data_IF_036547524936
#
_entry.id   IF_036547524936
#
_cell.length_a   1.000
_cell.length_b   1.000
_cell.length_c   1.000
_cell.angle_alpha   90.00
_cell.angle_beta   90.00
_cell.angle_gamma   90.00
#
_symmetry.space_group_name_H-M   'P 1'
#
loop_
_entity.id
_entity.type
_entity.pdbx_description
1 polymer ?
#
# COMPACT_ATOMS: atom_id res chain seq x y z
N UNK A 1 0.92 6.98 46.10
CA UNK A 1 0.55 7.86 45.00
C UNK A 1 0.98 8.85 43.93
N UNK A 2 2.30 8.16 44.30
CA UNK A 2 3.25 8.83 42.82
C UNK A 2 3.27 7.30 41.74
N UNK A 3 3.05 6.31 42.10
CA UNK A 3 3.25 5.10 41.13
C UNK A 3 1.94 5.06 40.07
N UNK A 4 0.69 5.83 40.30
CA UNK A 4 0.28 5.89 39.38
C UNK A 4 0.66 6.94 38.23
N UNK A 5 1.50 7.91 38.41
CA UNK A 5 2.40 9.12 37.26
C UNK A 5 2.86 8.15 36.45
N UNK A 6 3.83 7.08 36.98
CA UNK A 6 4.80 6.36 36.32
C UNK A 6 4.36 5.20 35.16
N UNK A 7 2.85 4.55 35.61
CA UNK A 7 2.27 4.21 35.43
C UNK A 7 1.39 4.74 33.89
N UNK A 8 1.06 5.86 34.28
CA UNK A 8 0.31 6.62 33.24
C UNK A 8 1.27 7.07 32.14
N UNK A 9 2.74 7.94 32.19
CA UNK A 9 3.07 7.73 31.31
C UNK A 9 4.27 6.76 30.59
N UNK A 10 4.32 5.35 31.05
CA UNK A 10 4.76 4.08 30.38
C UNK A 10 3.57 3.99 29.32
N UNK A 11 2.30 3.57 29.62
CA UNK A 11 1.40 3.55 29.36
C UNK A 11 1.14 4.01 27.88
N UNK A 12 1.47 5.68 28.49
CA UNK A 12 1.52 6.44 26.87
C UNK A 12 2.20 6.45 26.04
N UNK A 13 3.58 5.95 26.77
CA UNK A 13 4.74 6.30 25.51
C UNK A 13 4.37 4.72 25.15
N UNK A 14 3.64 3.67 25.83
CA UNK A 14 3.67 2.11 25.13
C UNK A 14 2.85 2.40 23.76
N UNK A 15 1.54 3.15 24.31
CA UNK A 15 0.28 3.35 23.22
C UNK A 15 1.16 4.03 21.96
N UNK A 16 1.86 5.07 22.25
CA UNK A 16 2.14 6.01 21.02
C UNK A 16 3.28 5.56 19.75
N UNK A 17 4.20 4.45 20.85
CA UNK A 17 5.06 3.44 19.99
C UNK A 17 4.60 2.51 18.73
N UNK A 18 3.31 1.75 19.34
CA UNK A 18 2.15 1.07 19.02
C UNK A 18 1.41 1.73 17.67
N UNK A 19 1.27 3.07 18.09
CA UNK A 19 0.38 4.16 17.05
C UNK A 19 1.27 4.15 15.64
N UNK A 20 2.43 4.61 16.03
CA UNK A 20 3.62 5.35 15.12
C UNK A 20 3.99 3.88 14.27
N UNK A 21 3.80 2.93 14.79
CA UNK A 21 4.44 1.42 13.96
C UNK A 21 3.04 1.11 13.12
N UNK A 22 1.99 1.22 13.90
CA UNK A 22 0.55 1.10 13.08
C UNK A 22 0.66 1.77 11.42
N UNK A 23 0.81 2.82 11.75
CA UNK A 23 0.43 3.97 11.10
C UNK A 23 1.74 3.66 9.84
N UNK A 24 2.95 3.73 10.13
CA UNK A 24 4.20 2.74 9.18
C UNK A 24 3.85 1.77 8.55
N UNK A 25 3.14 0.76 9.12
CA UNK A 25 2.84 -0.57 8.29
C UNK A 25 1.73 0.08 7.60
N UNK A 26 0.57 0.78 7.50
CA UNK A 26 -0.45 0.67 6.94
C UNK A 26 0.44 1.58 5.62
N UNK A 27 0.82 2.50 6.01
CA UNK A 27 1.12 3.82 4.88
C UNK A 27 2.25 2.73 4.05
N UNK A 28 2.80 2.22 4.23
CA UNK A 28 4.22 0.41 3.56
C UNK A 28 3.22 0.37 2.35
N UNK A 29 2.52 0.68 1.44
CA UNK A 29 2.88 0.67 0.34
C UNK A 29 1.84 -0.30 -0.40
N UNK A 30 0.56 -0.79 0.75
CA UNK A 30 -0.23 -2.43 0.24
C UNK A 30 -0.99 -2.16 -0.49
N UNK A 31 -1.07 -0.38 -0.94
CA UNK A 31 -2.31 0.15 -1.22
C UNK A 31 -2.32 0.07 -2.87
N UNK A 32 -0.65 -0.10 -3.52
CA UNK A 32 -0.07 -0.26 -4.47
C UNK A 32 -1.16 -1.21 -5.40
N UNK A 33 -1.29 -1.85 -4.98
CA UNK A 33 -2.06 -2.83 -6.28
C UNK A 33 -3.92 -2.40 -6.00
N UNK A 34 -3.51 -1.26 -6.07
CA UNK A 34 -5.49 -0.91 -6.65
C UNK A 34 -5.75 -1.26 -7.73
N UNK A 35 -5.14 -1.61 -8.76
CA UNK A 35 -5.59 -2.02 -10.13
C UNK A 35 -5.22 -3.41 -10.59
N UNK A 36 -6.41 -3.94 -10.02
CA UNK A 36 -6.47 -5.57 -10.07
C UNK A 36 -5.37 -6.12 -11.41
N UNK A 37 -4.72 -7.39 -11.40
CA UNK A 37 -4.52 -7.41 -12.62
C UNK A 37 -5.87 -8.32 -13.57
N UNK A 38 -6.84 -8.49 -13.38
CA UNK A 38 -8.09 -8.78 -14.08
C UNK A 38 -8.84 -7.62 -14.87
N UNK A 39 -7.94 -6.31 -14.48
CA UNK A 39 -8.73 -5.09 -15.04
C UNK A 39 -7.59 -4.65 -16.37
N UNK A 40 -6.46 -5.11 -15.96
CA UNK A 40 -5.13 -4.91 -16.72
C UNK A 40 -5.42 -5.92 -17.98
N UNK A 41 -5.60 -7.09 -17.65
CA UNK A 41 -5.60 -8.54 -18.77
C UNK A 41 -6.86 -7.92 -19.68
N UNK A 42 -7.82 -7.46 -19.00
CA UNK A 42 -9.01 -7.40 -19.68
C UNK A 42 -8.98 -5.64 -20.59
N UNK A 43 -8.39 -5.13 -20.34
CA UNK A 43 -8.55 -3.95 -21.25
C UNK A 43 -7.06 -3.60 -21.54
N UNK A 44 -6.08 -4.50 -21.71
CA UNK A 44 -5.08 -4.48 -22.38
C UNK A 44 -4.67 -5.05 -23.81
N UNK A 45 -5.48 -6.45 -23.97
CA UNK A 45 -5.53 -7.54 -24.24
C UNK A 45 -6.26 -6.72 -25.47
N UNK A 46 -7.40 -5.20 -25.51
CA UNK A 46 -8.17 -5.41 -26.52
C UNK A 46 -7.30 -3.85 -27.57
N UNK A 47 -5.80 -3.56 -27.06
CA UNK A 47 -5.38 -2.37 -27.60
C UNK A 47 -4.51 -2.76 -28.25
N UNK A 48 -3.66 -3.54 -27.86
CA UNK A 48 -2.64 -4.76 -28.72
C UNK A 48 -2.45 -4.70 -30.16
N UNK A 49 -3.67 -5.33 -30.24
CA UNK A 49 -3.84 -5.57 -31.69
C UNK A 49 -4.20 -4.73 -33.38
N UNK A 50 -4.51 -3.57 -32.90
CA UNK A 50 -4.20 -2.53 -34.19
C UNK A 50 -2.37 -1.98 -34.20
N UNK A 51 -1.88 -2.34 -33.26
CA UNK A 51 0.17 -1.63 -33.39
C UNK A 51 0.64 -2.61 -34.16
N UNK A 52 0.62 -3.74 -34.17
CA UNK A 52 1.60 -4.88 -34.38
C UNK A 52 1.54 -5.35 -36.07
N UNK A 53 0.73 -4.50 -36.97
CA UNK A 53 0.43 -4.97 -37.94
C UNK A 53 1.44 -3.84 -39.02
N UNK A 54 1.99 -2.52 -38.72
CA UNK A 54 2.72 -1.55 -39.45
C UNK A 54 4.24 -2.00 -39.64
N UNK A 55 4.96 -2.99 -38.86
CA UNK A 55 6.36 -2.47 -38.39
C UNK A 55 7.16 -4.19 -39.06
N UNK A 56 6.38 -4.77 -39.97
CA UNK A 56 6.91 -5.83 -40.04
C UNK A 56 7.09 -6.44 -41.51
N UNK A 57 7.29 -5.21 -42.27
CA UNK A 57 7.95 -4.81 -43.59
C UNK A 57 9.03 -3.73 -43.76
N UNK A 58 10.17 -4.38 -42.99
CA UNK A 58 11.33 -3.45 -43.76
C UNK A 58 12.41 -4.21 -43.89
#
# INVERSE_FOLDING_TARGET
>A
MSVIYILITVSIIVAIVFFTLFVKAVKTGQYDDSYTPSVRMLFEDELVKENNKQTKNK
#
